data_IF_740735987838
#
_entry.id   IF_740735987838
#
_cell.length_a   1.000
_cell.length_b   1.000
_cell.length_c   1.000
_cell.angle_alpha   90.00
_cell.angle_beta   90.00
_cell.angle_gamma   90.00
#
_symmetry.space_group_name_H-M   'P 1'
#
loop_
_entity.id
_entity.type
_entity.pdbx_description
1 polymer ?
#
# COMPACT_ATOMS: atom_id res chain seq x y z
N UNK A 1 24.50 -5.21 -12.15
CA UNK A 1 23.12 -4.92 -11.71
C UNK A 1 23.69 -4.22 -9.85
N UNK A 2 22.77 -3.35 -9.48
CA UNK A 2 22.82 -2.45 -7.59
C UNK A 2 22.13 -3.42 -7.19
N UNK A 3 22.87 -4.40 -6.11
CA UNK A 3 21.71 -4.70 -5.12
C UNK A 3 21.05 -3.79 -4.39
N UNK A 4 21.57 -2.87 -4.09
CA UNK A 4 21.08 -2.12 -3.04
C UNK A 4 20.05 -1.43 -3.70
N UNK A 5 20.31 -0.99 -5.27
CA UNK A 5 18.64 -0.19 -6.11
C UNK A 5 17.58 -1.44 -5.95
N UNK A 6 17.94 -2.53 -6.49
CA UNK A 6 16.86 -3.72 -6.35
C UNK A 6 16.52 -3.67 -4.90
N UNK A 7 16.82 -3.39 -3.92
CA UNK A 7 16.20 -3.87 -2.58
C UNK A 7 15.25 -2.40 -2.29
N UNK A 8 15.71 -1.21 -2.40
CA UNK A 8 15.54 -0.01 -2.86
C UNK A 8 13.96 0.61 -3.47
N UNK A 9 13.97 0.13 -4.56
CA UNK A 9 12.84 -0.52 -4.93
C UNK A 9 11.90 -1.30 -4.92
N UNK A 10 12.13 -2.75 -4.62
CA UNK A 10 11.49 -3.53 -3.60
C UNK A 10 10.49 -2.76 -2.28
N UNK A 11 11.35 -2.07 -1.60
CA UNK A 11 10.82 -1.77 -0.53
C UNK A 11 9.96 -0.35 -0.65
N UNK A 12 10.51 0.23 -1.91
CA UNK A 12 9.29 1.47 -2.46
C UNK A 12 8.06 0.95 -2.27
N UNK A 13 8.37 0.10 -3.67
CA UNK A 13 6.82 -0.46 -4.40
C UNK A 13 6.24 -1.46 -3.04
N UNK A 14 7.02 -1.66 -2.71
CA UNK A 14 6.12 -2.63 -0.79
C UNK A 14 5.39 -1.29 0.02
N UNK A 15 5.96 -0.36 0.06
CA UNK A 15 5.54 0.54 1.21
C UNK A 15 4.49 1.71 0.55
N UNK A 16 4.46 1.63 -0.77
CA UNK A 16 3.40 2.28 -1.59
C UNK A 16 2.31 1.26 -1.78
N UNK A 17 2.09 0.20 -1.89
CA UNK A 17 1.43 -0.67 -1.94
C UNK A 17 0.96 -1.03 -0.56
N UNK A 18 1.33 -0.91 0.40
CA UNK A 18 0.65 -0.76 1.98
C UNK A 18 -0.46 0.56 2.32
N UNK A 19 0.34 1.69 1.55
CA UNK A 19 -0.18 2.64 2.01
C UNK A 19 -1.79 2.75 1.06
N UNK A 20 -1.64 2.45 -0.23
CA UNK A 20 -2.40 2.25 -1.08
C UNK A 20 -3.83 1.67 -0.25
N UNK A 21 -3.68 0.44 0.02
CA UNK A 21 -4.42 -0.55 1.19
C UNK A 21 -5.19 0.15 1.94
N UNK A 22 -4.30 0.71 3.00
CA UNK A 22 -4.43 1.49 3.86
C UNK A 22 -5.75 2.37 3.35
N UNK A 23 -5.67 3.24 2.55
CA UNK A 23 -6.40 4.33 2.21
C UNK A 23 -7.50 3.98 1.45
N UNK A 24 -7.36 3.10 0.65
CA UNK A 24 -8.54 1.92 -0.01
C UNK A 24 -9.49 1.85 1.37
N UNK A 25 -8.86 0.70 1.98
CA UNK A 25 -9.65 0.52 3.69
C UNK A 25 -10.38 1.78 3.97
N UNK A 26 -9.87 2.80 4.37
CA UNK A 26 -10.10 3.92 4.95
C UNK A 26 -11.91 4.54 3.99
N UNK A 27 -11.21 4.96 2.55
CA UNK A 27 -12.53 5.00 1.88
C UNK A 27 -13.73 4.34 1.95
N UNK A 28 -13.52 3.38 1.45
CA UNK A 28 -14.10 2.15 1.74
C UNK A 28 -15.36 1.98 2.49
N UNK A 29 -14.48 1.90 4.15
CA UNK A 29 -15.50 2.31 5.13
C UNK A 29 -16.38 3.49 5.28
N UNK A 30 -15.77 4.52 4.92
CA UNK A 30 -16.84 5.83 4.69
C UNK A 30 -17.83 5.82 3.99
N UNK A 31 -17.70 5.23 2.44
CA UNK A 31 -18.24 5.40 1.54
C UNK A 31 -19.85 3.81 2.15
N UNK A 32 -18.83 2.73 2.09
CA UNK A 32 -20.00 1.75 2.13
C UNK A 32 -19.14 1.17 3.58
N UNK A 33 -19.98 1.71 4.82
CA UNK A 33 -19.55 0.83 5.87
C UNK A 33 -20.81 -0.45 6.18
N UNK A 34 -20.33 -1.21 5.44
CA UNK A 34 -21.29 -2.44 5.88
C UNK A 34 -20.09 -3.45 5.97
N UNK A 35 -20.31 -3.18 7.92
CA UNK A 35 -19.29 -4.18 8.52
C UNK A 35 -20.19 -5.20 8.92
N UNK A 36 -20.31 -5.67 9.00
CA UNK A 36 -20.43 -6.97 9.69
C UNK A 36 -20.21 -7.06 10.57
#
# INVERSE_FOLDING_TARGET
LDIPVVIGAVLTVSFSFILINIFVDEIYKILDPRIK
#
